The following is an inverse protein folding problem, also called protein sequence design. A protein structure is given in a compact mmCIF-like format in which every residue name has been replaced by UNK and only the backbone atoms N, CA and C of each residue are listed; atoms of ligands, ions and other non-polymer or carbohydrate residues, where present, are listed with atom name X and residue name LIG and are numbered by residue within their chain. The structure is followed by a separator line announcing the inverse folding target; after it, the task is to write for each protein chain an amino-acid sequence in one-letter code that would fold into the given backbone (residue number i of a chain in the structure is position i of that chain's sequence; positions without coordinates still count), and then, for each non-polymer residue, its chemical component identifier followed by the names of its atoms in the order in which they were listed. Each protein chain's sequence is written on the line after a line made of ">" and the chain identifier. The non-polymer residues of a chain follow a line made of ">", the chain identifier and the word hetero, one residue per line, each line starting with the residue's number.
data_IF_093522132796
#
_entry.id   IF_093522132796
#
_cell.length_a   1.000
_cell.length_b   1.000
_cell.length_c   1.000
_cell.angle_alpha   90.00
_cell.angle_beta   90.00
_cell.angle_gamma   90.00
#
_symmetry.space_group_name_H-M   'P 1'
#
loop_
_entity.id
_entity.type
_entity.pdbx_description
1 polymer ?
#
# COMPACT_ATOMS: atom_id res chain seq x y z
N UNK A 1 -10.56 23.59 -49.41
CA UNK A 1 -11.46 24.41 -47.81
C UNK A 1 -11.53 23.62 -47.03
N UNK A 2 -11.23 23.39 -45.81
CA UNK A 2 -11.89 23.04 -44.58
C UNK A 2 -13.26 23.61 -44.15
N UNK A 3 -14.06 23.53 -44.31
CA UNK A 3 -15.67 23.96 -44.33
C UNK A 3 -16.15 23.94 -42.66
N UNK A 4 -15.71 24.55 -41.58
CA UNK A 4 -16.32 24.65 -40.22
C UNK A 4 -17.57 24.62 -40.01
N UNK A 5 -18.21 23.84 -39.63
CA UNK A 5 -19.54 24.72 -39.09
C UNK A 5 -19.83 25.48 -38.39
N UNK A 6 -20.40 26.51 -38.45
CA UNK A 6 -20.93 27.55 -37.55
C UNK A 6 -21.34 26.73 -36.23
N UNK A 7 -21.28 27.63 -35.12
CA UNK A 7 -21.80 27.56 -33.53
C UNK A 7 -23.32 27.61 -33.43
N UNK A 8 -24.20 26.57 -32.72
CA UNK A 8 -25.69 26.77 -32.74
C UNK A 8 -26.14 27.57 -31.73
N UNK A 9 -25.83 26.32 -30.67
CA UNK A 9 -25.64 26.13 -29.48
C UNK A 9 -24.62 25.45 -28.45
N UNK A 10 -24.89 25.89 -27.40
CA UNK A 10 -24.10 25.02 -26.39
C UNK A 10 -23.87 23.62 -26.41
N UNK A 11 -25.10 23.11 -26.18
CA UNK A 11 -25.03 21.76 -25.68
C UNK A 11 -25.13 20.94 -27.60
N UNK A 12 -25.52 21.13 -28.60
CA UNK A 12 -25.40 20.83 -29.53
C UNK A 12 -23.69 21.30 -29.84
N UNK A 13 -23.31 21.77 -30.04
CA UNK A 13 -21.82 22.45 -30.18
C UNK A 13 -21.15 21.36 -29.31
N UNK A 14 -21.62 21.34 -27.92
CA UNK A 14 -20.87 20.28 -26.75
C UNK A 14 -20.84 18.77 -27.57
N UNK A 15 -21.97 18.64 -27.69
CA UNK A 15 -22.37 16.91 -28.43
C UNK A 15 -21.39 16.60 -29.53
N UNK A 16 -21.60 17.86 -30.61
CA UNK A 16 -20.89 17.89 -31.79
C UNK A 16 -19.04 17.33 -31.89
N UNK A 17 -18.71 18.72 -30.35
CA UNK A 17 -17.12 18.74 -30.22
C UNK A 17 -16.96 16.75 -29.46
N UNK A 18 -18.26 16.34 -28.86
CA UNK A 18 -17.60 15.27 -28.33
C UNK A 18 -16.88 14.26 -28.90
N UNK A 19 -18.01 13.77 -29.97
CA UNK A 19 -18.42 13.47 -31.22
C UNK A 19 -17.19 13.28 -32.30
N UNK A 20 -16.69 14.51 -32.49
CA UNK A 20 -15.58 15.22 -32.96
C UNK A 20 -14.43 14.22 -32.06
N UNK A 21 -14.25 14.56 -31.05
CA UNK A 21 -12.79 14.08 -30.10
C UNK A 21 -12.86 12.56 -30.80
N UNK A 22 -13.59 12.10 -30.20
CA UNK A 22 -13.55 10.31 -30.63
C UNK A 22 -13.20 9.87 -32.24
N UNK A 23 -13.57 10.54 -32.99
CA UNK A 23 -13.23 10.44 -34.57
C UNK A 23 -11.75 10.50 -34.73
N UNK A 24 -11.36 11.87 -33.73
CA UNK A 24 -9.65 12.17 -34.07
C UNK A 24 -8.86 11.38 -32.81
N UNK A 25 -9.81 10.38 -31.91
CA UNK A 25 -8.89 9.21 -31.48
C UNK A 25 -9.23 8.29 -32.53
N UNK A 26 -9.63 8.21 -32.90
CA UNK A 26 -9.57 6.97 -34.33
C UNK A 26 -8.67 7.30 -35.23
N UNK A 27 -8.14 8.49 -35.56
CA UNK A 27 -7.38 8.66 -36.51
C UNK A 27 -8.10 9.47 -37.66
N UNK A 28 -9.30 9.61 -37.82
CA UNK A 28 -10.31 9.92 -38.83
C UNK A 28 -10.48 11.47 -39.05
N UNK A 29 -10.49 11.57 -40.15
CA UNK A 29 -11.00 13.14 -40.55
C UNK A 29 -12.09 13.68 -40.59
N UNK A 30 -13.16 12.85 -40.41
CA UNK A 30 -14.41 13.10 -39.98
C UNK A 30 -14.29 13.64 -38.97
N UNK A 31 -13.48 13.64 -37.98
CA UNK A 31 -13.32 15.15 -36.52
C UNK A 31 -13.54 16.23 -37.44
N UNK A 32 -12.92 16.92 -38.26
CA UNK A 32 -13.19 17.96 -38.64
C UNK A 32 -14.18 18.45 -39.80
N UNK A 33 -14.60 17.65 -40.07
CA UNK A 33 -15.66 18.00 -40.55
C UNK A 33 -17.62 17.89 -39.65
N UNK A 34 -16.93 17.81 -38.07
CA UNK A 34 -17.90 17.39 -37.23
C UNK A 34 -17.98 18.62 -36.11
N UNK A 35 -16.09 18.66 -35.68
CA UNK A 35 -16.05 19.95 -34.94
C UNK A 35 -16.64 21.55 -35.18
N UNK A 36 -17.00 21.93 -34.24
CA UNK A 36 -17.68 23.29 -33.91
C UNK A 36 -17.01 24.28 -33.15
N UNK A 37 -15.80 25.09 -33.49
CA UNK A 37 -15.26 25.69 -32.90
C UNK A 37 -15.95 26.60 -32.17
N UNK A 38 -15.48 26.70 -30.86
CA UNK A 38 -16.20 28.27 -30.44
C UNK A 38 -15.39 28.91 -29.32
N UNK A 39 -15.44 29.86 -28.56
CA UNK A 39 -14.66 30.45 -27.38
C UNK A 39 -15.37 29.54 -25.70
N UNK A 40 -17.06 29.53 -25.95
CA UNK A 40 -17.13 29.56 -25.39
C UNK A 40 -17.21 27.34 -24.82
N UNK A 41 -16.90 26.81 -26.06
CA UNK A 41 -16.50 25.41 -25.76
C UNK A 41 -15.26 25.29 -25.48
N UNK A 42 -14.15 26.25 -25.94
CA UNK A 42 -12.87 26.21 -25.68
C UNK A 42 -12.72 26.03 -23.86
N UNK A 43 -13.02 27.25 -23.57
CA UNK A 43 -13.08 27.40 -22.14
C UNK A 43 -13.85 26.27 -21.31
N UNK A 44 -14.64 26.07 -21.38
CA UNK A 44 -15.63 24.96 -20.69
C UNK A 44 -15.31 23.66 -21.16
N UNK A 45 -14.07 22.81 -21.86
CA UNK A 45 -13.52 22.11 -21.93
C UNK A 45 -12.50 22.26 -21.23
N UNK A 46 -11.72 23.38 -21.54
CA UNK A 46 -10.77 24.02 -20.72
C UNK A 46 -10.62 23.33 -19.14
N UNK A 47 -11.88 24.15 -18.59
CA UNK A 47 -12.18 24.18 -16.87
C UNK A 47 -12.36 22.57 -16.86
N UNK A 48 -13.09 21.75 -17.85
CA UNK A 48 -13.82 20.61 -17.60
C UNK A 48 -12.04 20.15 -17.36
N UNK A 49 -11.90 19.81 -18.43
CA UNK A 49 -9.87 19.24 -18.47
C UNK A 49 -8.92 19.38 -17.28
N UNK A 50 -9.24 20.69 -16.57
CA UNK A 50 -8.56 20.95 -15.59
C UNK A 50 -8.93 20.35 -14.41
N UNK A 51 -10.41 20.50 -14.38
CA UNK A 51 -11.17 19.51 -13.38
C UNK A 51 -10.84 18.18 -13.05
N UNK A 52 -11.12 17.39 -14.38
CA UNK A 52 -10.34 16.29 -14.28
C UNK A 52 -9.04 15.84 -13.83
N UNK A 53 -7.88 16.57 -14.41
CA UNK A 53 -6.56 16.93 -13.96
C UNK A 53 -6.17 16.64 -12.65
N UNK A 54 -7.35 17.48 -12.13
CA UNK A 54 -7.25 17.96 -10.22
C UNK A 54 -7.70 17.09 -9.96
N UNK A 55 -8.81 16.48 -10.23
CA UNK A 55 -9.45 15.38 -9.36
C UNK A 55 -8.80 13.56 -9.49
N UNK A 56 -8.05 13.79 -10.75
CA UNK A 56 -6.52 12.61 -11.15
C UNK A 56 -5.63 12.74 -9.62
N UNK A 57 -5.07 14.03 -9.96
CA UNK A 57 -4.11 14.54 -8.80
C UNK A 57 -4.39 14.33 -7.61
N UNK A 58 -5.40 14.39 -7.10
CA UNK A 58 -5.64 14.28 -6.03
C UNK A 58 -6.17 13.10 -5.11
N UNK A 59 -6.67 12.12 -6.33
CA UNK A 59 -6.47 10.19 -5.92
C UNK A 59 -5.43 10.05 -6.21
N UNK A 60 -5.03 10.03 -7.16
CA UNK A 60 -3.43 9.65 -7.04
C UNK A 60 -2.11 9.69 -5.90
N UNK A 61 -2.71 10.70 -5.38
CA UNK A 61 -1.93 11.26 -4.21
C UNK A 61 -2.65 10.55 -2.82
N UNK A 62 -3.27 9.57 -2.41
CA UNK A 62 -4.21 9.04 -1.48
C UNK A 62 -5.10 10.19 -0.81
N UNK A 63 -6.12 11.29 -2.16
CA UNK A 63 -6.88 11.97 -1.56
C UNK A 63 -6.38 13.34 -0.67
N UNK A 64 -5.04 13.20 -0.62
CA UNK A 64 -4.09 14.19 0.20
C UNK A 64 -3.28 15.35 -0.81
N UNK A 65 -2.61 16.15 0.26
CA UNK A 65 -1.67 17.48 -0.44
C UNK A 65 -2.51 18.60 -0.62
N UNK A 66 -1.95 19.50 -0.82
CA UNK A 66 -2.24 20.69 -1.23
C UNK A 66 -2.19 21.52 -2.65
N UNK A 67 -3.22 22.07 -2.54
CA UNK A 67 -3.80 22.51 -4.19
C UNK A 67 -2.11 23.80 -4.69
N UNK A 68 -1.49 22.97 -5.77
CA UNK A 68 -0.34 23.95 -5.99
C UNK A 68 -0.73 24.64 -7.44
N UNK A 69 -1.22 26.10 -7.34
CA UNK A 69 -1.47 26.60 -8.43
C UNK A 69 -0.55 27.03 -10.42
N UNK A 70 0.48 26.10 -9.35
CA UNK A 70 1.54 26.45 -10.48
C UNK A 70 1.66 24.81 -11.26
N UNK A 71 1.20 23.54 -10.48
CA UNK A 71 0.93 22.41 -11.42
C UNK A 71 -0.45 22.64 -12.66
N UNK A 72 -1.46 23.59 -12.17
CA UNK A 72 -2.55 23.75 -13.52
C UNK A 72 -2.16 24.90 -14.83
N UNK A 73 -1.18 26.03 -14.15
CA UNK A 73 -0.44 26.84 -15.01
C UNK A 73 0.32 25.24 -15.94
N UNK A 74 1.59 24.41 -15.31
CA UNK A 74 2.03 23.71 -15.79
C UNK A 74 1.08 22.58 -17.12
N UNK A 75 0.12 22.04 -16.21
CA UNK A 75 -1.27 21.22 -17.62
C UNK A 75 -1.33 22.25 -18.04
N UNK A 76 -2.21 23.39 -18.33
CA UNK A 76 -2.52 24.78 -19.28
C UNK A 76 -1.96 24.99 -20.47
N UNK A 77 -0.42 24.83 -19.90
CA UNK A 77 0.71 25.12 -21.08
C UNK A 77 0.53 24.00 -22.16
N UNK A 78 0.22 22.66 -22.23
CA UNK A 78 0.08 21.95 -23.18
C UNK A 78 -1.41 22.39 -24.59
N UNK A 79 -2.54 22.78 -23.60
CA UNK A 79 -3.55 22.94 -24.58
C UNK A 79 -2.61 24.79 -25.27
N UNK A 80 -2.69 25.29 -24.49
CA UNK A 80 -1.98 26.32 -24.95
C UNK A 80 -1.03 26.52 -26.43
N UNK A 81 -0.01 25.48 -26.15
CA UNK A 81 0.63 25.13 -27.36
C UNK A 81 -0.26 24.66 -28.48
N UNK A 82 -0.73 23.74 -28.31
CA UNK A 82 -2.15 23.58 -29.26
C UNK A 82 -2.64 24.92 -30.00
N UNK A 83 -3.37 25.61 -29.29
CA UNK A 83 -3.56 26.64 -29.52
C UNK A 83 -2.80 27.74 -30.49
N UNK A 84 -1.55 27.72 -29.96
CA UNK A 84 -0.45 28.72 -30.83
C UNK A 84 0.02 27.98 -31.85
N UNK A 85 -0.27 26.29 -32.07
CA UNK A 85 -0.74 25.97 -33.56
C UNK A 85 -1.75 25.99 -34.33
N UNK A 86 -2.89 26.08 -33.91
CA UNK A 86 -3.79 26.37 -34.37
C UNK A 86 -4.03 27.79 -34.95
N UNK A 87 -3.34 28.49 -34.28
CA UNK A 87 -2.81 30.59 -34.88
C UNK A 87 -2.23 30.03 -36.20
N UNK A 88 -1.36 29.39 -36.33
CA UNK A 88 -0.37 29.40 -37.32
C UNK A 88 -0.84 28.68 -38.94
N UNK A 89 -1.48 27.77 -38.19
CA UNK A 89 -2.59 27.08 -39.13
C UNK A 89 -3.90 27.54 -39.51
N UNK A 90 -3.98 28.42 -38.94
CA UNK A 90 -5.30 29.47 -38.99
C UNK A 90 -4.91 30.64 -40.42
N UNK A 91 -3.77 31.07 -39.96
CA UNK A 91 -2.93 31.73 -41.07
C UNK A 91 -2.71 31.00 -41.82
N UNK A 92 -1.91 30.36 -42.19
CA UNK A 92 -1.61 29.52 -43.16
C UNK A 92 -2.74 29.19 -44.17
N UNK A 93 -3.52 28.72 -43.91
CA UNK A 93 -4.83 28.12 -44.24
C UNK A 93 -5.78 29.01 -45.03
N UNK A 94 -5.48 30.42 -44.48
CA UNK A 94 -6.79 31.61 -44.15
C UNK A 94 -8.03 31.48 -44.01
N UNK A 95 -8.30 30.69 -42.74
CA UNK A 95 -9.52 30.06 -42.04
C UNK A 95 -9.77 30.13 -40.50
N UNK A 96 -10.11 31.83 -39.94
CA UNK A 96 -10.13 31.99 -38.82
C UNK A 96 -11.00 30.73 -37.90
N UNK A 97 -11.29 30.05 -38.22
CA UNK A 97 -12.29 29.28 -37.10
C UNK A 97 -11.59 28.23 -36.95
N UNK A 98 -10.19 27.50 -37.40
CA UNK A 98 -9.15 26.46 -37.51
C UNK A 98 -8.01 27.21 -36.18
N UNK A 99 -8.19 28.46 -35.85
CA UNK A 99 -7.64 28.93 -34.70
C UNK A 99 -7.65 27.81 -33.38
N UNK A 100 -9.01 27.57 -32.81
CA UNK A 100 -9.25 26.65 -31.53
C UNK A 100 -9.05 25.37 -32.08
N UNK A 101 -9.43 24.93 -32.98
CA UNK A 101 -9.84 23.27 -33.27
C UNK A 101 -8.56 22.49 -32.91
N UNK A 102 -7.14 22.00 -33.52
CA UNK A 102 -6.50 21.54 -32.17
C UNK A 102 -7.01 21.53 -30.44
N UNK A 103 -6.61 23.00 -30.17
CA UNK A 103 -6.76 22.82 -28.46
C UNK A 103 -8.08 22.05 -28.23
N UNK A 104 -8.76 22.75 -28.68
CA UNK A 104 -10.54 22.35 -28.78
C UNK A 104 -10.62 20.72 -28.61
N UNK A 105 -10.10 19.98 -29.95
CA UNK A 105 -10.38 18.73 -29.90
C UNK A 105 -9.51 17.81 -29.13
N UNK A 106 -8.22 18.06 -28.84
CA UNK A 106 -7.14 18.24 -28.00
C UNK A 106 -7.90 18.03 -26.50
N UNK A 107 -7.98 19.17 -25.94
CA UNK A 107 -9.09 19.35 -24.68
C UNK A 107 -10.09 18.07 -24.28
N UNK A 108 -11.13 18.11 -25.43
CA UNK A 108 -12.26 17.01 -25.31
C UNK A 108 -11.62 15.65 -25.08
N UNK A 109 -10.39 15.03 -26.17
CA UNK A 109 -10.07 13.98 -25.51
C UNK A 109 -9.03 13.25 -24.60
N UNK A 110 -8.44 14.86 -24.05
CA UNK A 110 -7.88 14.81 -22.58
C UNK A 110 -8.90 14.86 -21.32
N UNK A 111 -9.88 15.14 -21.24
CA UNK A 111 -10.74 15.67 -20.29
C UNK A 111 -11.60 14.00 -20.36
N UNK A 112 -11.61 12.95 -21.07
CA UNK A 112 -12.32 11.65 -21.08
C UNK A 112 -11.58 10.67 -20.75
N UNK A 113 -9.95 10.88 -21.69
CA UNK A 113 -8.87 9.93 -21.18
C UNK A 113 -8.84 10.45 -19.42
N UNK A 114 -8.61 11.31 -19.32
CA UNK A 114 -8.42 11.62 -17.90
C UNK A 114 -9.80 11.23 -16.70
N UNK A 115 -11.03 11.58 -17.05
CA UNK A 115 -12.05 10.87 -16.72
C UNK A 115 -12.48 9.57 -16.58
N UNK A 116 -11.58 9.00 -17.41
CA UNK A 116 -11.17 7.17 -17.24
C UNK A 116 -10.87 6.62 -16.35
N UNK A 117 -8.94 7.91 -16.20
CA UNK A 117 -7.76 7.46 -15.65
C UNK A 117 -8.60 7.44 -13.93
N UNK A 118 -9.17 8.91 -13.95
CA UNK A 118 -10.08 9.01 -12.64
C UNK A 118 -11.04 7.54 -12.01
N UNK A 119 -11.69 6.95 -12.87
CA UNK A 119 -12.34 5.70 -12.49
C UNK A 119 -11.58 4.45 -12.72
N UNK A 120 -10.48 4.24 -13.12
CA UNK A 120 -9.08 3.02 -12.59
C UNK A 120 -8.75 3.60 -11.65
N UNK A 121 -8.28 4.51 -11.37
CA UNK A 121 -7.49 5.12 -10.16
C UNK A 121 -8.27 4.41 -8.92
N UNK A 122 -9.56 5.45 -9.24
CA UNK A 122 -10.57 4.86 -7.72
C UNK A 122 -11.13 3.57 -7.55
N UNK A 123 -11.23 2.79 -8.64
CA UNK A 123 -11.05 1.13 -8.66
C UNK A 123 -10.27 0.52 -8.27
N UNK A 124 -8.88 0.89 -8.40
CA UNK A 124 -7.74 0.71 -8.01
C UNK A 124 -7.80 1.00 -6.43
N UNK A 125 -7.82 1.82 -5.83
CA UNK A 125 -7.93 2.28 -4.27
C UNK A 125 -8.86 1.55 -3.63
N UNK A 126 -9.57 1.22 -4.23
CA UNK A 126 -11.10 -0.29 -3.52
C UNK A 126 -10.41 -1.38 -3.73
N UNK A 127 -9.11 -2.00 -4.18
CA UNK A 127 -9.43 -2.92 -4.28
C UNK A 127 -10.19 -4.22 -5.18
N UNK A 128 -11.14 -3.60 -6.07
CA UNK A 128 -11.66 -3.98 -7.28
C UNK A 128 -10.87 -4.19 -8.30
N UNK A 129 -9.61 -3.67 -8.34
CA UNK A 129 -9.27 -4.30 -10.13
C UNK A 129 -7.95 -5.32 -9.80
N UNK A 130 -7.77 -6.51 -10.34
CA UNK A 130 -7.15 -7.34 -10.08
C UNK A 130 -5.33 -7.06 -10.25
N UNK A 131 -4.55 -7.61 -9.44
CA UNK A 131 -3.34 -6.61 -9.21
C UNK A 131 -2.43 -7.21 -10.57
N UNK A 132 -2.76 -7.75 -11.49
CA UNK A 132 -1.95 -7.46 -12.82
C UNK A 132 -2.18 -6.27 -13.43
N UNK A 133 -3.05 -6.13 -12.92
CA UNK A 133 -3.74 -4.69 -14.44
C UNK A 133 -2.51 -3.46 -13.67
N UNK A 134 -2.09 -3.60 -12.68
CA UNK A 134 -1.67 -2.14 -12.07
C UNK A 134 0.37 -2.34 -12.81
N UNK A 135 0.72 -3.04 -13.17
CA UNK A 135 1.73 -3.04 -14.29
C UNK A 135 1.76 -2.45 -15.51
N UNK A 136 0.45 -2.59 -15.65
CA UNK A 136 -0.32 -2.04 -17.35
C UNK A 136 -0.56 -0.72 -16.96
N UNK A 137 -1.17 -0.66 -16.12
CA UNK A 137 -1.86 0.75 -16.21
C UNK A 137 -1.70 2.28 -16.20
N UNK A 138 0.10 2.27 -15.96
CA UNK A 138 0.63 3.44 -16.18
C UNK A 138 0.80 3.11 -17.24
N UNK A 139 1.16 2.21 -18.44
CA UNK A 139 1.73 2.47 -19.94
C UNK A 139 0.49 2.13 -20.69
N UNK A 140 -0.50 2.08 -20.15
CA UNK A 140 -1.94 2.07 -21.05
C UNK A 140 -1.97 3.81 -21.11
N UNK A 141 -2.33 4.32 -20.28
CA UNK A 141 -2.76 6.09 -19.73
C UNK A 141 -0.86 6.78 -20.84
N UNK A 142 0.25 6.39 -20.32
CA UNK A 142 0.94 6.88 -20.72
C UNK A 142 1.02 6.74 -22.41
N UNK A 143 0.25 5.37 -23.46
CA UNK A 143 0.53 5.12 -24.65
C UNK A 143 -1.06 5.70 -24.85
N UNK A 144 -2.14 6.18 -24.11
CA UNK A 144 -3.05 6.73 -24.79
C UNK A 144 -2.78 8.79 -24.78
N UNK A 145 -2.33 9.11 -23.71
CA UNK A 145 -1.80 10.73 -23.80
C UNK A 145 -1.00 10.72 -24.84
N UNK A 146 -0.09 9.54 -25.03
CA UNK A 146 0.70 9.80 -26.56
C UNK A 146 0.22 10.34 -27.99
N UNK A 147 -0.73 8.86 -28.04
CA UNK A 147 -1.50 8.79 -29.17
C UNK A 147 -2.71 9.60 -29.06
N UNK A 148 -3.21 10.52 -28.20
CA UNK A 148 -3.91 11.48 -28.29
C UNK A 148 -3.49 13.10 -29.08
N UNK A 149 -2.26 12.94 -28.63
CA UNK A 149 -1.14 14.12 -29.40
C UNK A 149 -0.88 14.23 -30.45
N UNK A 150 -0.75 12.61 -30.87
CA UNK A 150 0.04 12.53 -32.37
C UNK A 150 -1.23 12.46 -33.12
N UNK A 151 -2.55 12.02 -32.93
CA UNK A 151 -3.84 11.68 -33.46
C UNK A 151 -3.89 13.35 -33.84
N UNK A 152 -4.21 14.91 -33.25
CA UNK A 152 -4.14 15.59 -33.96
C UNK A 152 -3.09 15.97 -34.89
N UNK A 153 -1.87 15.81 -34.75
CA UNK A 153 -1.14 16.05 -36.12
C UNK A 153 -1.55 14.67 -37.19
N UNK A 154 -1.84 13.64 -36.85
CA UNK A 154 -1.90 12.53 -37.72
C UNK A 154 -3.35 13.43 -38.68
N UNK A 155 -4.20 13.36 -38.24
CA UNK A 155 -5.64 14.12 -38.82
C UNK A 155 -5.11 15.37 -39.60
N UNK A 156 -4.50 16.13 -39.22
CA UNK A 156 -4.09 17.61 -40.00
C UNK A 156 -3.34 17.48 -40.86
N UNK A 157 -2.26 16.68 -40.62
CA UNK A 157 -1.72 16.42 -41.79
C UNK A 157 -2.21 15.72 -42.93
N UNK A 158 -2.98 14.79 -42.72
CA UNK A 158 -3.69 14.37 -43.68
C UNK A 158 -4.71 15.02 -44.48
N UNK A 159 -5.50 15.92 -43.84
CA UNK A 159 -6.31 16.58 -44.23
C UNK A 159 -5.71 18.02 -45.25
N UNK A 160 -4.57 18.54 -44.65
CA UNK A 160 -3.71 19.66 -45.31
C UNK A 160 -2.83 18.81 -46.25
N UNK A 161 -2.67 17.86 -46.50
CA UNK A 161 -1.61 16.63 -47.43
C UNK A 161 -0.50 17.23 -47.31
N UNK A 162 0.05 17.42 -45.97
CA UNK A 162 1.69 17.69 -45.70
C UNK A 162 2.25 16.50 -46.08
N UNK A 163 3.66 16.84 -46.98
CA UNK A 163 4.66 15.66 -47.52
C UNK A 163 5.09 15.12 -45.94
N UNK A 164 5.45 13.68 -46.22
CA UNK A 164 5.93 12.63 -45.47
C UNK A 164 7.00 12.97 -44.26
N UNK A 165 7.66 13.55 -44.64
CA UNK A 165 8.68 14.51 -44.30
C UNK A 165 8.45 15.64 -43.24
N UNK A 166 7.56 16.62 -43.15
CA UNK A 166 7.08 17.45 -42.60
C UNK A 166 5.64 17.20 -41.38
N UNK A 167 5.63 16.13 -41.94
CA UNK A 167 4.62 14.97 -41.18
C UNK A 167 5.28 14.25 -39.52
N UNK A 168 6.55 14.11 -40.44
CA UNK A 168 7.30 12.86 -40.15
C UNK A 168 8.37 13.91 -38.49
N UNK A 169 8.93 14.87 -39.36
CA UNK A 169 9.80 16.16 -38.34
C UNK A 169 8.28 16.64 -36.94
N UNK A 170 7.02 16.92 -37.58
CA UNK A 170 6.67 17.82 -36.78
C UNK A 170 5.66 16.40 -35.57
N UNK A 171 5.72 15.57 -35.71
CA UNK A 171 5.57 14.11 -34.77
C UNK A 171 6.61 13.95 -33.74
N UNK A 172 8.10 14.14 -34.35
CA UNK A 172 9.55 14.00 -33.63
C UNK A 172 9.01 14.57 -32.49
N UNK A 173 9.47 16.54 -32.99
CA UNK A 173 8.53 16.98 -32.46
C UNK A 173 7.98 17.26 -31.13
N UNK A 174 6.42 16.58 -31.52
CA UNK A 174 5.51 17.01 -30.72
C UNK A 174 6.05 15.65 -29.63
N UNK A 175 6.31 14.71 -30.01
CA UNK A 175 7.10 13.47 -28.86
C UNK A 175 8.22 13.75 -28.08
N UNK A 176 8.49 14.58 -28.16
CA UNK A 176 10.26 15.32 -28.33
C UNK A 176 9.51 16.46 -26.94
N UNK A 177 8.18 17.30 -26.91
CA UNK A 177 7.83 18.40 -26.01
C UNK A 177 6.82 17.56 -25.16
N UNK A 178 6.38 16.66 -25.98
CA UNK A 178 5.39 15.94 -24.84
C UNK A 178 6.48 14.83 -23.40
N UNK A 179 7.37 14.48 -24.19
CA UNK A 179 8.32 14.30 -23.12
C UNK A 179 8.95 15.41 -21.83
N UNK A 180 9.29 16.23 -22.34
CA UNK A 180 9.73 17.83 -21.58
C UNK A 180 8.84 18.21 -20.87
N UNK A 181 7.38 18.22 -21.48
CA UNK A 181 6.50 18.81 -20.88
C UNK A 181 5.98 17.90 -19.64
N UNK A 182 6.13 16.82 -19.73
CA UNK A 182 5.61 15.40 -18.99
C UNK A 182 6.47 15.45 -17.96
N UNK A 183 7.91 15.88 -17.79
CA UNK A 183 8.83 16.03 -16.50
C UNK A 183 8.54 17.07 -15.75
N UNK A 184 8.23 18.43 -16.52
CA UNK A 184 7.62 19.74 -15.88
C UNK A 184 6.27 19.53 -15.10
N UNK A 185 5.76 18.30 -15.55
CA UNK A 185 3.91 18.22 -15.00
C UNK A 185 4.61 17.50 -13.53
N UNK A 186 5.38 16.45 -13.76
CA UNK A 186 5.69 15.65 -12.74
C UNK A 186 6.39 15.97 -11.44
N UNK A 187 7.07 17.21 -11.84
CA UNK A 187 7.62 17.92 -10.71
C UNK A 187 6.86 19.37 -10.45
N UNK A 188 5.86 19.80 -10.57
CA UNK A 188 4.68 20.19 -10.15
C UNK A 188 3.55 19.72 -10.57
N UNK A 189 3.29 18.78 -9.62
CA UNK A 189 1.25 18.52 -9.76
C UNK A 189 0.37 19.12 -9.29
N UNK A 190 -0.73 19.05 -9.41
CA UNK A 190 -2.00 20.04 -9.50
C UNK A 190 -2.00 19.93 -8.15
N UNK A 191 -1.97 18.85 -7.17
CA UNK A 191 -2.42 18.50 -5.71
C UNK A 191 -0.56 17.83 -5.32
N UNK A 192 -0.20 18.69 -4.53
CA UNK A 192 1.48 18.68 -4.06
C UNK A 192 1.42 18.17 -2.38
N UNK A 193 1.84 16.96 -2.14
CA UNK A 193 2.37 16.83 -0.94
C UNK A 193 3.76 16.97 -0.77
N UNK A 194 3.56 18.16 0.47
CA UNK A 194 5.04 18.23 0.66
C UNK A 194 5.29 17.13 1.42
N UNK A 195 6.42 16.52 1.21
CA UNK A 195 7.39 15.05 1.61
C UNK A 195 7.92 16.48 2.68
N UNK A 196 7.51 16.31 3.51
CA UNK A 196 8.38 16.73 5.31
C UNK A 196 10.09 16.01 5.20
N UNK A 197 10.94 16.31 5.28
CA UNK A 197 12.13 15.74 5.31
C UNK A 197 11.60 15.07 6.57
N UNK A 198 11.98 13.66 6.72
CA UNK A 198 11.77 13.03 7.79
C UNK A 198 12.38 13.63 9.47
N UNK A 199 11.74 14.11 10.04
CA UNK A 199 12.81 14.55 11.84
C UNK A 199 12.44 13.90 12.78
N UNK A 200 13.20 13.68 13.93
CA UNK A 200 13.35 13.10 15.09
C UNK A 200 13.05 14.36 15.73
N UNK A 201 11.82 14.27 16.47
CA UNK A 201 11.75 15.28 17.75
C UNK A 201 12.53 15.67 18.51
N UNK A 202 12.80 16.59 19.40
CA UNK A 202 13.79 16.54 20.58
C UNK A 202 13.28 16.18 22.15
N UNK A 203 11.82 16.23 21.64
CA UNK A 203 11.11 15.27 23.10
C UNK A 203 10.83 13.44 22.54
N UNK A 204 10.66 13.07 21.47
CA UNK A 204 11.04 11.70 21.26
C UNK A 204 12.35 11.43 21.65
N UNK A 205 13.49 11.94 21.45
CA UNK A 205 14.41 11.79 21.77
C UNK A 205 15.16 11.07 23.51
N UNK A 206 15.01 12.37 23.87
CA UNK A 206 14.73 12.03 25.68
C UNK A 206 13.69 11.05 25.93
N UNK A 207 12.91 11.03 25.52
CA UNK A 207 11.68 10.13 25.96
C UNK A 207 12.08 8.39 26.06
N UNK A 208 12.79 8.49 24.79
CA UNK A 208 13.09 6.62 24.24
C UNK A 208 13.46 5.94 25.70
N UNK A 209 14.86 6.53 26.35
CA UNK A 209 15.44 5.72 27.44
C UNK A 209 14.03 5.43 28.49
N UNK A 210 13.36 6.43 28.74
CA UNK A 210 12.70 6.40 29.81
C UNK A 210 11.38 4.82 29.41
N UNK A 211 10.66 5.55 28.09
CA UNK A 211 9.57 4.54 27.54
C UNK A 211 10.44 3.03 27.49
N UNK A 212 11.13 2.55 27.28
CA UNK A 212 11.85 1.35 27.22
C UNK A 212 12.26 1.11 28.65
N UNK A 213 13.07 1.73 29.31
CA UNK A 213 13.09 1.18 30.91
C UNK A 213 11.30 0.95 31.63
N UNK A 214 11.00 1.79 31.65
CA UNK A 214 9.14 1.48 32.13
C UNK A 214 8.88 0.36 31.34
N UNK A 215 8.84 -0.17 30.10
CA UNK A 215 8.11 -1.03 29.49
C UNK A 215 8.76 -2.65 29.94
N UNK A 216 10.24 -2.55 30.01
CA UNK A 216 11.08 -3.25 30.25
C UNK A 216 10.74 -3.33 32.08
N UNK A 217 10.22 -2.42 32.98
CA UNK A 217 10.43 -2.73 34.31
C UNK A 217 8.69 -3.48 34.61
N UNK A 218 7.83 -2.81 34.12
CA UNK A 218 6.70 -3.27 33.85
C UNK A 218 6.76 -5.06 33.55
N UNK A 219 7.75 -6.02 33.23
CA UNK A 219 7.91 -6.90 32.86
C UNK A 219 7.35 -8.00 34.15
N UNK A 220 6.54 -8.76 34.72
CA UNK A 220 6.76 -9.46 36.11
C UNK A 220 6.80 -10.65 35.80
N UNK A 221 7.57 -11.29 36.84
CA UNK A 221 7.57 -12.92 37.03
C UNK A 221 6.77 -13.65 36.31
N UNK A 222 7.45 -15.05 36.17
CA UNK A 222 6.99 -16.19 35.88
C UNK A 222 6.50 -17.05 37.22
N UNK A 223 5.43 -18.01 37.71
CA UNK A 223 5.51 -18.74 38.59
C UNK A 223 5.54 -20.41 38.47
N UNK A 224 6.25 -20.48 39.48
CA UNK A 224 6.46 -22.12 39.26
C UNK A 224 5.42 -23.07 39.49
N UNK A 225 3.88 -22.91 39.56
CA UNK A 225 2.90 -23.31 39.35
C UNK A 225 2.23 -23.49 38.57
N UNK A 226 2.88 -22.53 37.41
CA UNK A 226 1.77 -22.46 36.37
C UNK A 226 2.49 -21.33 35.17
N UNK A 227 2.77 -22.51 34.46
CA UNK A 227 3.19 -21.57 32.87
C UNK A 227 2.26 -20.55 32.62
N UNK A 228 3.24 -19.73 32.06
CA UNK A 228 2.87 -18.31 31.54
C UNK A 228 3.33 -18.27 30.48
N UNK A 229 2.77 -16.84 29.40
CA UNK A 229 2.78 -16.63 27.93
C UNK A 229 3.77 -15.00 28.12
N UNK A 230 4.63 -14.84 27.81
CA UNK A 230 5.77 -13.58 27.26
C UNK A 230 5.12 -13.23 25.69
N UNK A 231 4.91 -12.23 25.78
CA UNK A 231 4.55 -11.83 24.14
C UNK A 231 5.91 -10.31 24.23
N UNK A 232 6.04 -10.49 23.17
CA UNK A 232 6.84 -9.39 22.25
C UNK A 232 7.10 -9.52 21.17
N UNK A 233 5.66 -7.97 20.82
CA UNK A 233 5.23 -7.67 19.61
C UNK A 233 6.66 -6.19 18.99
N UNK A 234 7.22 -6.47 17.44
CA UNK A 234 8.04 -5.63 17.18
C UNK A 234 7.29 -5.34 15.73
N UNK A 235 6.76 -3.91 15.39
CA UNK A 235 6.73 -3.04 14.16
C UNK A 235 7.86 -3.03 13.43
N UNK A 236 8.00 -2.96 12.35
CA UNK A 236 9.61 -2.77 11.89
C UNK A 236 9.48 -1.50 10.66
N UNK A 237 8.59 -1.40 9.98
CA UNK A 237 9.01 -0.04 9.72
C UNK A 237 7.53 1.18 9.59
N UNK A 238 8.20 2.17 9.30
CA UNK A 238 7.62 3.32 9.98
C UNK A 238 6.48 3.99 8.91
N UNK A 239 6.55 3.76 7.29
CA UNK A 239 6.15 4.61 6.62
C UNK A 239 4.60 4.00 6.25
N UNK A 240 4.23 2.40 6.82
CA UNK A 240 3.36 2.35 6.51
C UNK A 240 2.27 1.99 8.22
N UNK A 241 0.83 2.03 8.50
CA UNK A 241 0.44 2.25 9.56
C UNK A 241 0.19 0.73 10.09
N UNK A 242 -0.01 0.19 8.86
CA UNK A 242 -0.52 -1.69 9.40
C UNK A 242 0.16 -2.31 10.55
N UNK A 243 1.64 -2.25 10.21
CA UNK A 243 2.84 -2.90 10.83
C UNK A 243 2.35 -2.22 12.82
N UNK A 244 2.45 -1.52 13.15
CA UNK A 244 1.96 -0.77 13.97
C UNK A 244 0.43 -0.95 14.85
N UNK A 245 -0.54 -0.83 13.67
CA UNK A 245 -1.66 -1.20 14.20
C UNK A 245 -1.87 -2.72 14.49
N UNK A 246 -0.92 -3.88 13.83
CA UNK A 246 -0.92 -5.31 13.93
C UNK A 246 -0.50 -5.57 15.26
N UNK A 247 0.85 -4.91 15.49
CA UNK A 247 1.40 -5.02 16.83
C UNK A 247 0.51 -4.98 17.73
N UNK A 248 0.05 -3.46 18.06
CA UNK A 248 -0.92 -2.99 19.07
C UNK A 248 -2.75 -3.76 19.21
N UNK A 249 -2.65 -4.14 18.43
CA UNK A 249 -4.21 -5.20 18.22
C UNK A 249 -3.75 -6.54 18.89
N UNK A 250 -2.66 -7.55 18.29
CA UNK A 250 -2.24 -8.32 18.79
C UNK A 250 -1.81 -8.50 20.12
N UNK A 251 -1.40 -7.77 20.53
CA UNK A 251 -0.86 -7.21 21.90
C UNK A 251 -1.70 -7.23 22.88
N UNK A 252 -3.17 -6.26 22.63
CA UNK A 252 -4.51 -6.07 23.17
C UNK A 252 -5.12 -7.49 23.46
N UNK A 253 -5.22 -8.09 21.94
CA UNK A 253 -5.28 -9.85 22.31
C UNK A 253 -5.07 -10.34 23.16
N UNK A 254 -3.93 -10.41 23.33
CA UNK A 254 -2.91 -11.43 24.14
C UNK A 254 -2.89 -11.24 25.83
N UNK A 255 -3.29 -9.78 25.68
CA UNK A 255 -3.34 -9.51 27.45
C UNK A 255 -4.70 -9.98 27.76
N UNK A 256 -5.63 -9.79 26.84
CA UNK A 256 -7.33 -10.42 27.06
C UNK A 256 -7.18 -11.42 27.36
N UNK A 257 -6.96 -11.94 26.13
CA UNK A 257 -7.27 -13.55 26.23
C UNK A 257 -6.17 -14.99 26.36
N UNK A 258 -5.26 -14.19 26.28
CA UNK A 258 -4.05 -14.91 26.40
C UNK A 258 -3.00 -15.04 27.50
N UNK A 259 -3.68 -14.15 28.82
CA UNK A 259 -3.30 -14.10 29.90
C UNK A 259 -1.67 -13.30 29.84
N UNK A 260 -1.48 -12.94 29.03
CA UNK A 260 -0.03 -12.08 28.97
C UNK A 260 -0.42 -10.33 29.78
N UNK A 261 -1.38 -10.33 30.26
CA UNK A 261 -1.25 -8.80 30.78
C UNK A 261 -0.11 -8.48 32.33
N UNK A 262 0.87 -7.59 32.08
CA UNK A 262 1.94 -7.42 33.04
C UNK A 262 3.10 -8.93 32.06
N UNK A 263 3.07 -9.06 30.93
CA UNK A 263 4.32 -9.77 30.65
C UNK A 263 4.38 -9.70 29.17
N UNK A 264 3.67 -8.60 28.62
CA UNK A 264 3.78 -8.61 26.98
C UNK A 264 4.40 -7.09 26.99
N UNK A 265 5.49 -7.22 25.68
CA UNK A 265 5.93 -6.14 25.39
C UNK A 265 6.11 -5.71 23.97
N UNK A 266 5.81 -4.33 23.81
CA UNK A 266 5.95 -4.04 21.86
C UNK A 266 6.92 -3.01 22.08
N UNK A 267 7.90 -3.12 20.32
CA UNK A 267 8.30 -1.90 20.12
C UNK A 267 8.30 -1.79 18.99
N UNK A 268 7.73 -0.43 18.75
CA UNK A 268 6.91 -0.03 17.10
C UNK A 268 7.73 0.83 16.84
N UNK A 269 8.26 0.57 15.52
CA UNK A 269 8.21 2.12 14.67
C UNK A 269 7.56 2.43 13.87
N UNK A 270 6.96 3.75 14.62
CA UNK A 270 6.20 4.64 13.51
C UNK A 270 6.32 6.25 14.28
N UNK A 271 6.21 7.40 13.61
CA UNK A 271 6.05 8.59 14.04
C UNK A 271 5.10 9.21 15.07
N UNK A 272 4.25 7.99 14.74
CA UNK A 272 3.46 8.84 15.70
C UNK A 272 3.23 8.41 17.45
N UNK A 273 4.10 7.41 17.56
CA UNK A 273 4.11 6.38 18.67
C UNK A 273 5.59 6.95 19.84
N UNK A 274 6.41 7.74 18.67
CA UNK A 274 7.71 8.01 19.61
C UNK A 274 7.77 8.61 20.77
N UNK A 275 6.85 9.08 21.20
CA UNK A 275 6.58 9.49 22.59
C UNK A 275 5.88 8.78 23.64
N UNK A 276 5.11 7.55 23.40
CA UNK A 276 4.31 6.85 23.97
C UNK A 276 5.20 5.06 23.86
N UNK A 277 5.44 4.68 22.93
CA UNK A 277 5.71 3.31 23.07
C UNK A 277 7.61 3.59 22.55
N UNK A 278 8.44 2.79 22.83
CA UNK A 278 9.77 2.05 22.17
C UNK A 278 9.94 1.69 21.47
N UNK A 279 11.13 2.51 20.70
CA UNK A 279 11.10 2.25 19.30
C UNK A 279 11.82 0.50 19.00
N UNK A 280 11.11 0.35 17.81
CA UNK A 280 11.76 -1.13 17.79
C UNK A 280 13.31 -0.81 16.78
N UNK A 281 14.24 -1.99 17.28
CA UNK A 281 15.58 -1.53 17.37
C UNK A 281 16.57 -2.72 17.70
N UNK A 282 17.33 -3.20 17.37
CA UNK A 282 18.41 -4.45 17.35
C UNK A 282 18.77 -4.44 19.24
N UNK A 283 18.66 -3.08 19.42
CA UNK A 283 19.17 -2.91 20.98
C UNK A 283 17.94 -3.10 21.32
N UNK A 284 16.70 -2.25 21.51
CA UNK A 284 15.42 -2.56 22.31
C UNK A 284 15.05 -4.09 22.15
N UNK A 285 15.25 -4.70 21.39
CA UNK A 285 14.67 -5.77 20.79
C UNK A 285 15.77 -7.16 21.97
N UNK A 286 16.92 -6.69 21.49
CA UNK A 286 17.76 -7.47 22.42
C UNK A 286 17.78 -6.74 24.19
N UNK A 287 17.77 -5.98 24.69
CA UNK A 287 16.89 -5.77 25.65
C UNK A 287 15.75 -6.29 26.51
N UNK A 288 15.10 -6.33 25.68
CA UNK A 288 13.25 -6.87 25.70
C UNK A 288 13.79 -8.18 25.86
N UNK A 289 14.06 -8.65 25.05
CA UNK A 289 13.88 -10.40 24.91
C UNK A 289 14.68 -11.20 26.34
N UNK A 290 16.44 -9.85 26.83
CA UNK A 290 16.89 -10.18 28.08
C UNK A 290 16.34 -10.39 29.51
N UNK A 291 15.43 -9.03 29.11
CA UNK A 291 14.27 -8.76 30.37
C UNK A 291 13.38 -10.09 30.99
N UNK A 292 12.84 -10.81 29.36
CA UNK A 292 11.87 -11.40 29.62
C UNK A 292 12.42 -12.99 29.81
N UNK A 293 13.44 -12.86 29.02
CA UNK A 293 14.20 -14.06 29.78
C UNK A 293 14.80 -14.38 31.15
N UNK A 294 14.67 -13.38 32.10
CA UNK A 294 14.79 -13.04 33.41
C UNK A 294 14.29 -13.71 34.02
N UNK A 295 13.13 -13.20 33.79
CA UNK A 295 11.68 -13.25 34.34
C UNK A 295 10.73 -14.59 34.19
N UNK A 296 10.87 -14.99 32.81
CA UNK A 296 10.70 -16.69 32.58
C UNK A 296 11.08 -17.39 33.85
N UNK A 297 9.99 -18.31 34.06
CA UNK A 297 10.69 -20.27 34.37
C UNK A 297 10.93 -20.88 33.38
N UNK A 298 12.18 -20.94 33.37
CA UNK A 298 12.66 -21.68 32.43
C UNK A 298 12.35 -22.75 31.53
N UNK A 299 11.45 -23.80 32.45
CA UNK A 299 11.18 -24.80 32.18
C UNK A 299 9.40 -25.04 31.65
N UNK A 300 9.10 -23.97 31.93
CA UNK A 300 7.87 -23.73 31.99
C UNK A 300 6.57 -22.52 30.85
N UNK A 301 7.58 -21.30 30.83
CA UNK A 301 7.45 -20.33 30.26
C UNK A 301 7.71 -20.14 29.14
N UNK A 302 6.83 -20.02 28.32
CA UNK A 302 6.93 -19.63 26.66
C UNK A 302 7.07 -18.34 26.12
N UNK A 303 8.13 -17.96 25.20
CA UNK A 303 7.88 -16.92 24.31
C UNK A 303 7.29 -16.72 23.09
N UNK A 304 6.33 -16.07 23.26
CA UNK A 304 5.93 -15.50 21.74
C UNK A 304 6.15 -14.28 21.20
N UNK A 305 7.19 -14.44 20.12
CA UNK A 305 7.74 -13.47 19.49
C UNK A 305 6.99 -13.27 18.37
N UNK A 306 6.16 -12.12 18.16
CA UNK A 306 5.70 -11.42 16.58
C UNK A 306 6.29 -10.51 16.18
N UNK A 307 6.81 -10.70 15.02
CA UNK A 307 7.46 -9.76 13.96
C UNK A 307 6.98 -8.97 13.07
N UNK A 308 6.39 -7.64 12.56
CA UNK A 308 5.75 -7.61 11.34
C UNK A 308 7.01 -6.43 10.79
N UNK A 309 7.20 -6.60 9.86
CA UNK A 309 7.70 -5.27 8.74
C UNK A 309 7.93 -6.19 7.11
N UNK A 310 8.59 -5.22 6.35
CA UNK A 310 8.82 -5.94 5.28
C UNK A 310 10.20 -6.48 5.26
N UNK A 311 10.46 -7.48 4.32
CA UNK A 311 11.99 -7.92 4.27
C UNK A 311 12.70 -8.17 2.70
N UNK A 312 13.93 -8.99 2.80
CA UNK A 312 14.39 -9.50 1.31
C UNK A 312 15.17 -10.72 2.42
N UNK A 313 15.75 -11.38 0.96
CA UNK A 313 15.89 -12.44 1.91
C UNK A 313 17.07 -12.78 3.06
N UNK A 314 16.75 -13.35 4.08
CA UNK A 314 17.69 -13.13 5.12
C UNK A 314 17.66 -11.77 5.97
N UNK A 315 16.88 -11.22 5.70
CA UNK A 315 16.51 -9.28 6.46
C UNK A 315 15.57 -9.13 6.91
N UNK A 316 14.84 -9.04 7.98
CA UNK A 316 13.97 -8.12 8.34
C UNK A 316 13.92 -6.59 8.69
N UNK A 317 13.36 -6.02 7.94
CA UNK A 317 13.57 -4.74 7.66
C UNK A 317 13.17 -3.78 9.06
N UNK A 318 14.53 -2.82 9.38
CA UNK A 318 14.13 -2.46 11.21
C UNK A 318 14.09 -0.40 10.61
N UNK A 319 13.26 -0.22 10.09
CA UNK A 319 13.15 1.63 9.70
C UNK A 319 12.26 2.90 10.22
N UNK A 320 13.30 3.82 10.78
CA UNK A 320 12.50 4.62 11.10
C UNK A 320 12.91 6.26 11.02
N UNK A 321 12.89 6.47 9.92
CA UNK A 321 13.72 7.53 9.40
C UNK A 321 13.52 9.41 10.73
N UNK A 322 14.40 9.91 10.58
CA UNK A 322 15.82 9.84 10.14
C UNK A 322 16.71 8.88 10.68
N UNK A 323 15.98 8.10 11.72
CA UNK A 323 17.29 6.89 12.76
C UNK A 323 17.79 6.14 11.57
N UNK A 324 19.31 5.74 11.78
CA UNK A 324 19.88 4.39 10.98
C UNK A 324 20.22 3.47 12.10
N UNK A 325 18.92 2.61 11.40
CA UNK A 325 18.95 1.68 12.41
C UNK A 325 19.57 0.68 11.62
N UNK A 326 20.12 -0.32 12.67
CA UNK A 326 20.71 -1.62 12.31
C UNK A 326 19.41 -2.92 11.83
N UNK A 327 19.16 -3.70 10.45
CA UNK A 327 18.38 -4.38 10.35
C UNK A 327 18.30 -5.64 10.84
N UNK A 328 17.68 -6.54 10.80
CA UNK A 328 17.80 -8.14 11.84
C UNK A 328 17.81 -9.43 10.64
N UNK A 329 18.99 -9.86 11.00
CA UNK A 329 19.21 -11.17 10.44
C UNK A 329 18.95 -12.14 11.21
N UNK A 330 18.89 -13.31 10.33
CA UNK A 330 18.37 -14.31 11.31
C UNK A 330 19.74 -15.16 12.41
N UNK A 331 21.01 -14.88 11.81
CA UNK A 331 22.02 -14.96 12.95
C UNK A 331 21.73 -14.32 14.22
N UNK A 332 22.16 -12.93 13.90
CA UNK A 332 22.50 -12.22 15.27
C UNK A 332 20.61 -12.40 15.89
N UNK A 333 19.33 -12.65 15.69
CA UNK A 333 17.93 -12.97 15.71
C UNK A 333 18.35 -14.34 16.69
N UNK A 334 18.71 -15.02 16.51
CA UNK A 334 19.38 -17.03 17.25
C UNK A 334 20.20 -16.39 18.18
N UNK A 335 21.16 -15.96 18.07
CA UNK A 335 22.25 -15.44 18.95
C UNK A 335 21.84 -14.44 20.44
N UNK A 336 20.63 -13.78 19.79
CA UNK A 336 20.42 -12.76 20.88
C UNK A 336 18.71 -13.55 21.94
N UNK A 337 18.12 -14.70 20.93
CA UNK A 337 17.54 -15.05 21.90
C UNK A 337 18.29 -16.63 22.96
N UNK A 338 19.13 -17.18 22.14
CA UNK A 338 19.87 -17.57 23.00
C UNK A 338 20.77 -17.45 24.27
N UNK A 339 21.53 -16.38 24.08
CA UNK A 339 21.59 -15.20 25.01
C UNK A 339 20.86 -14.45 26.15
N UNK A 340 19.56 -14.83 25.92
CA UNK A 340 18.63 -14.23 27.05
C UNK A 340 18.26 -15.79 27.32
N UNK A 341 18.54 -16.70 27.14
CA UNK A 341 18.29 -17.85 27.90
C UNK A 341 16.81 -18.37 28.42
N UNK A 342 15.65 -18.12 26.76
CA UNK A 342 14.62 -18.50 26.95
C UNK A 342 14.57 -19.66 26.17
N UNK A 343 13.98 -20.95 26.89
CA UNK A 343 14.26 -22.61 26.13
C UNK A 343 12.84 -22.71 25.62
N UNK A 344 11.37 -21.94 25.48
CA UNK A 344 10.49 -22.91 25.12
C UNK A 344 9.67 -21.22 24.44
N UNK A 345 9.73 -21.30 22.70
CA UNK A 345 10.09 -20.17 21.42
C UNK A 345 8.88 -20.42 20.80
N UNK A 346 7.82 -19.55 20.77
CA UNK A 346 6.75 -19.62 19.18
C UNK A 346 7.15 -17.79 18.23
N UNK A 347 8.20 -18.64 16.97
CA UNK A 347 8.49 -17.20 16.64
C UNK A 347 8.05 -16.88 15.32
N UNK A 348 7.31 -15.90 15.63
CA UNK A 348 6.23 -15.48 14.60
C UNK A 348 6.78 -14.52 13.57
N UNK A 349 7.15 -14.59 11.98
CA UNK A 349 7.75 -13.51 11.30
C UNK A 349 6.89 -13.37 10.21
N UNK A 350 5.87 -12.08 10.21
CA UNK A 350 5.24 -11.68 9.11
C UNK A 350 6.16 -10.82 7.92
N UNK A 351 6.55 -10.76 7.16
CA UNK A 351 7.68 -10.40 6.42
C UNK A 351 8.06 -10.97 4.54
N UNK A 352 8.03 -9.90 3.80
CA UNK A 352 8.74 -11.32 2.55
C UNK A 352 9.79 -11.76 2.35
N UNK A 353 9.87 -12.82 1.99
CA UNK A 353 10.94 -14.26 2.46
C UNK A 353 11.66 -14.26 3.94
N UNK A 354 10.72 -14.03 4.61
CA UNK A 354 10.03 -14.78 5.71
C UNK A 354 11.05 -15.79 6.35
N UNK A 355 10.52 -17.01 5.32
CA UNK A 355 10.72 -18.51 5.30
C UNK A 355 12.71 -18.42 5.30
N UNK A 356 13.17 -17.38 4.56
CA UNK A 356 15.03 -17.52 5.06
C UNK A 356 15.19 -17.50 6.58
N UNK A 357 14.51 -17.25 7.67
CA UNK A 357 15.15 -17.29 9.15
C UNK A 357 14.90 -18.40 9.25
N UNK A 358 13.91 -19.62 8.80
CA UNK A 358 13.80 -20.78 9.30
C UNK A 358 14.94 -21.61 9.34
N UNK A 359 16.16 -21.98 8.92
CA UNK A 359 17.25 -22.62 9.26
C UNK A 359 18.39 -22.11 9.91
N UNK A 360 18.46 -20.72 10.18
CA UNK A 360 19.04 -20.16 11.63
C UNK A 360 18.65 -20.69 12.56
N UNK A 361 17.05 -20.32 13.15
CA UNK A 361 15.81 -20.27 14.30
C UNK A 361 15.52 -21.55 14.56
N UNK A 362 16.10 -22.45 13.65
CA UNK A 362 15.67 -24.26 14.63
C UNK A 362 16.48 -24.60 15.66
N UNK A 363 15.05 -25.22 16.60
CA UNK A 363 16.24 -25.71 17.55
C UNK A 363 15.04 -26.84 18.33
N UNK A 364 15.60 -27.68 19.10
CA UNK A 364 14.46 -28.44 19.39
C UNK A 364 13.20 -27.92 20.31
N UNK A 365 13.31 -26.91 20.87
CA UNK A 365 12.33 -26.01 21.84
C UNK A 365 11.97 -24.60 21.01
N UNK A 366 11.85 -24.71 20.00
CA UNK A 366 11.05 -23.88 19.59
C UNK A 366 10.41 -24.37 17.95
N UNK A 367 8.82 -23.56 17.94
CA UNK A 367 8.16 -23.17 16.91
C UNK A 367 8.54 -21.84 15.99
N UNK A 368 8.69 -22.01 14.88
CA UNK A 368 8.36 -21.19 13.95
C UNK A 368 7.40 -21.11 12.47
N UNK A 369 6.70 -19.62 12.42
CA UNK A 369 5.23 -19.49 11.68
C UNK A 369 5.83 -18.65 10.92
N UNK A 370 5.73 -18.60 9.75
CA UNK A 370 6.20 -17.49 8.80
C UNK A 370 5.28 -17.21 7.60
N UNK A 371 4.97 -15.92 7.26
CA UNK A 371 3.81 -15.64 6.56
C UNK A 371 4.15 -15.77 4.99
N UNK A 372 5.67 -16.38 4.52
CA UNK A 372 5.76 -16.28 3.48
C UNK A 372 7.19 -17.55 3.54
N UNK A 373 7.14 -18.27 2.00
CA UNK A 373 8.71 -19.18 2.09
C UNK A 373 9.70 -18.59 1.45
N UNK A 374 10.86 -18.94 1.49
CA UNK A 374 12.24 -18.07 1.69
C UNK A 374 12.51 -17.27 0.30
N UNK A 375 11.72 -18.02 -0.42
CA UNK A 375 11.93 -17.44 -2.45
C UNK A 375 10.46 -16.60 -2.50
N UNK A 376 9.26 -16.71 -1.63
CA UNK A 376 8.10 -16.04 -1.92
C UNK A 376 7.86 -14.41 -1.06
N UNK A 377 7.05 -13.53 -1.79
CA UNK A 377 6.87 -12.44 -1.44
C UNK A 377 5.71 -12.61 -0.21
N UNK A 378 5.15 -11.73 0.89
CA UNK A 378 3.98 -12.22 1.68
C UNK A 378 2.98 -10.52 1.35
N UNK A 379 1.74 -10.57 1.51
CA UNK A 379 1.12 -9.36 0.82
C UNK A 379 0.20 -8.81 2.07
N UNK A 380 -0.33 -7.50 1.77
CA UNK A 380 -1.09 -6.99 2.33
C UNK A 380 -0.47 -5.29 3.28
N UNK A 381 0.60 -5.20 2.99
CA UNK A 381 1.15 -4.08 3.65
C UNK A 381 0.42 -2.83 3.69
N UNK A 382 -0.79 -2.62 3.35
CA UNK A 382 -1.47 -1.14 2.07
C UNK A 382 -1.14 -0.07 3.45
N UNK A 383 -0.97 1.17 3.59
CA UNK A 383 -1.38 1.94 4.69
C UNK A 383 -2.81 1.88 5.37
N UNK A 384 -4.12 1.54 4.29
CA UNK A 384 -5.32 2.14 4.70
C UNK A 384 -5.59 0.66 5.88
N UNK A 385 -4.79 -1.03 5.47
CA UNK A 385 -5.18 -1.90 6.12
C UNK A 385 -4.76 -1.85 7.97
N UNK A 386 -5.42 -2.53 8.04
CA UNK A 386 -5.64 -2.86 9.86
C UNK A 386 -4.71 -3.83 10.13
N UNK A 387 -4.43 -4.99 9.13
CA UNK A 387 -3.43 -6.41 8.73
C UNK A 387 -3.07 -6.39 7.81
N UNK A 388 -1.98 -7.33 7.81
CA UNK A 388 -1.21 -8.04 6.71
C UNK A 388 -2.35 -9.22 6.08
N UNK A 389 -2.46 -9.91 5.31
CA UNK A 389 -3.16 -10.68 4.78
C UNK A 389 -2.47 -12.27 5.87
N UNK A 390 -1.53 -12.25 6.28
CA UNK A 390 -1.19 -13.57 7.01
C UNK A 390 -1.77 -12.83 8.57
N UNK A 391 -1.12 -11.70 8.97
CA UNK A 391 -1.81 -11.21 10.37
C UNK A 391 -3.60 -11.25 10.48
N UNK A 392 -4.29 -11.10 9.64
CA UNK A 392 -5.35 -10.86 9.77
C UNK A 392 -6.18 -12.29 9.39
N UNK A 393 -5.65 -13.15 8.85
CA UNK A 393 -5.63 -14.92 8.15
C UNK A 393 -5.65 -15.29 10.01
N UNK A 394 -4.20 -15.29 10.35
CA UNK A 394 -3.77 -15.81 11.41
C UNK A 394 -4.48 -15.63 12.84
N UNK A 395 -4.04 -14.27 13.03
CA UNK A 395 -4.86 -13.80 14.54
C UNK A 395 -5.89 -13.56 14.57
N UNK A 396 -6.62 -12.69 13.50
CA UNK A 396 -7.77 -11.98 13.77
C UNK A 396 -9.40 -13.17 13.35
N UNK A 397 -8.63 -14.00 12.40
CA UNK A 397 -10.03 -15.10 12.38
C UNK A 397 -9.55 -16.72 13.02
N UNK A 398 -8.10 -16.92 12.43
CA UNK A 398 -7.83 -18.22 12.85
C UNK A 398 -7.76 -18.76 14.45
N UNK A 399 -7.25 -17.68 14.87
CA UNK A 399 -6.83 -17.89 16.27
C UNK A 399 -8.35 -17.81 17.20
N UNK A 400 -9.28 -17.03 16.61
CA UNK A 400 -10.37 -16.55 17.05
C UNK A 400 -11.30 -17.93 17.34
N UNK A 401 -11.31 -19.06 16.03
CA UNK A 401 -12.07 -20.22 15.72
C UNK A 401 -11.30 -21.67 16.15
N UNK A 402 -9.82 -21.92 16.24
CA UNK A 402 -8.93 -22.71 16.19
C UNK A 402 -8.90 -22.64 17.79
N UNK A 403 -8.87 -24.06 18.55
CA UNK A 403 -8.13 -24.18 19.62
C UNK A 403 -6.16 -24.92 19.54
N UNK A 404 -5.97 -24.49 18.39
CA UNK A 404 -4.42 -25.12 18.87
C UNK A 404 -3.55 -23.75 17.63
N UNK A 405 -2.20 -23.48 17.86
CA UNK A 405 -1.88 -22.67 17.35
C UNK A 405 -1.59 -23.41 15.85
N UNK A 406 -1.50 -24.69 15.69
CA UNK A 406 -1.21 -25.75 14.84
C UNK A 406 -2.93 -25.75 13.82
N UNK A 407 -3.75 -25.77 14.48
CA UNK A 407 -5.27 -25.34 13.80
C UNK A 407 -5.05 -23.68 13.25
N UNK A 408 -4.82 -23.17 13.63
CA UNK A 408 -4.72 -21.37 13.45
C UNK A 408 -3.64 -21.39 12.12
N UNK A 409 -2.93 -21.83 12.29
CA UNK A 409 -1.85 -21.71 11.17
C UNK A 409 -2.39 -22.47 9.68
N UNK A 410 -3.35 -23.79 10.03
CA UNK A 410 -3.36 -24.53 8.81
C UNK A 410 -4.84 -23.72 7.99
N UNK A 411 -5.22 -23.12 9.28
CA UNK A 411 -7.00 -22.50 8.81
C UNK A 411 -6.24 -21.30 8.17
N UNK A 412 -5.28 -20.94 8.33
CA UNK A 412 -4.76 -19.15 8.23
C UNK A 412 -4.09 -19.61 6.84
N UNK A 413 -3.37 -20.83 6.05
CA UNK A 413 -2.46 -20.87 5.48
C UNK A 413 -3.53 -21.13 3.93
N UNK A 414 -4.52 -21.95 4.28
CA UNK A 414 -5.61 -21.74 3.51
C UNK A 414 -6.46 -20.50 3.04
N UNK A 415 -6.41 -19.71 4.00
CA UNK A 415 -7.35 -18.78 3.49
C UNK A 415 -6.61 -17.28 2.80
N UNK A 416 -5.03 -17.14 3.14
CA UNK A 416 -4.03 -16.96 2.67
C UNK A 416 -3.91 -17.13 1.35
N UNK A 417 -3.72 -18.36 1.07
CA UNK A 417 -4.00 -18.76 -0.65
C UNK A 417 -4.70 -18.68 -1.41
N UNK A 418 -6.30 -18.27 -0.65
CA UNK A 418 -7.03 -18.18 -1.47
C UNK A 418 -7.92 -16.79 -1.53
N UNK A 419 -7.22 -15.89 -1.11
CA UNK A 419 -7.03 -14.14 -1.04
C UNK A 419 -6.17 -13.69 -2.28
N UNK A 420 -4.67 -14.96 -2.43
CA UNK A 420 -3.66 -14.05 -3.14
C UNK A 420 -4.05 -14.88 -4.30
N UNK A 421 -4.82 -16.18 -4.66
CA UNK A 421 -5.60 -16.98 -6.06
C UNK A 421 -6.67 -15.79 -6.52
N UNK A 422 -7.52 -15.12 -5.27
CA UNK A 422 -8.52 -14.34 -6.06
C UNK A 422 -7.81 -13.13 -6.45
N UNK A 423 -6.73 -12.55 -6.15
CA UNK A 423 -6.23 -11.11 -6.74
C UNK A 423 -4.57 -11.67 -7.20
N UNK A 424 -4.82 -12.98 -8.21
CA UNK A 424 -3.97 -13.48 -9.23
C UNK A 424 -2.50 -13.42 -8.85
N UNK A 425 -1.84 -13.20 -7.50
CA UNK A 425 -0.71 -13.58 -6.73
C UNK A 425 -0.30 -14.78 -7.12
N UNK A 426 1.63 -15.10 -6.80
CA UNK A 426 1.73 -16.29 -6.80
C UNK A 426 1.57 -16.53 -5.51
N UNK A 427 1.52 -17.48 -4.87
CA UNK A 427 1.10 -18.22 -3.57
C UNK A 427 2.65 -17.72 -2.45
N UNK A 428 2.53 -16.99 -1.22
CA UNK A 428 3.33 -17.09 -0.28
C UNK A 428 3.80 -17.98 0.19
N UNK A 429 3.28 -18.79 0.13
CA UNK A 429 3.47 -20.24 1.10
C UNK A 429 3.55 -20.08 2.15
N UNK A 430 2.99 -19.64 3.38
CA UNK A 430 3.38 -19.78 4.82
C UNK A 430 4.33 -20.98 5.42
N UNK A 431 5.03 -20.98 5.94
CA UNK A 431 5.46 -22.24 6.85
C UNK A 431 5.45 -22.35 8.12
N UNK A 432 5.57 -23.53 8.59
CA UNK A 432 5.53 -24.19 9.94
C UNK A 432 6.92 -24.93 10.29
N UNK A 433 7.79 -24.43 11.14
CA UNK A 433 8.72 -25.83 11.31
C UNK A 433 8.87 -25.75 13.22
N UNK A 434 8.68 -27.13 13.63
CA UNK A 434 8.57 -27.09 15.05
C UNK A 434 9.87 -28.09 15.39
N UNK A 435 10.21 -27.51 16.41
CA UNK A 435 11.34 -28.46 16.74
C UNK A 435 10.49 -29.86 17.79
N UNK A 436 11.96 -31.20 18.03
CA UNK A 436 10.76 -31.95 18.50
C UNK A 436 9.81 -31.54 19.72
N UNK A 437 10.92 -31.36 20.81
CA UNK A 437 10.80 -30.68 22.23
C UNK A 437 9.36 -30.07 22.51
N UNK A 438 9.41 -29.12 21.26
CA UNK A 438 8.02 -28.25 21.17
C UNK A 438 7.28 -28.72 21.11
N UNK A 439 7.05 -30.15 19.61
CA UNK A 439 6.27 -30.59 19.42
C UNK A 439 5.19 -31.49 20.31
N UNK A 440 6.07 -32.19 21.40
CA UNK A 440 5.77 -32.63 22.28
C UNK A 440 5.28 -32.11 23.72
N UNK A 441 5.72 -30.77 23.17
CA UNK A 441 4.94 -29.86 24.69
C UNK A 441 4.20 -28.56 24.48
N UNK A 442 4.26 -28.47 23.16
CA UNK A 442 3.35 -27.23 23.04
C UNK A 442 1.47 -27.58 22.97
N UNK A 443 0.90 -28.73 22.93
CA UNK A 443 -0.49 -28.72 23.11
C UNK A 443 -0.53 -29.11 24.58
N UNK A 444 0.45 -28.87 25.41
CA UNK A 444 0.19 -28.55 27.10
C UNK A 444 0.60 -27.37 27.33
N UNK A 445 1.29 -26.78 26.86
CA UNK A 445 1.90 -24.53 27.07
C UNK A 445 0.49 -24.60 26.36
N UNK A 446 -0.34 -24.60 25.36
CA UNK A 446 -1.27 -24.05 24.46
C UNK A 446 -2.67 -24.03 24.91
N UNK A 447 -2.65 -24.99 26.05
CA UNK A 447 -4.19 -24.90 26.61
C UNK A 447 -4.82 -23.88 27.34
N UNK A 448 -4.00 -23.31 27.49
CA UNK A 448 -4.11 -21.87 28.58
C UNK A 448 -4.47 -20.84 27.49
N UNK A 449 -3.64 -21.07 26.27
CA UNK A 449 -3.98 -20.01 25.25
C UNK A 449 -5.23 -20.32 24.71
N UNK A 450 -5.66 -21.48 24.17
CA UNK A 450 -6.89 -21.58 23.69
C UNK A 450 -7.79 -22.28 25.06
N UNK A 451 -8.31 -21.95 25.86
CA UNK A 451 -9.38 -22.50 27.25
C UNK A 451 -10.36 -23.49 26.24
N UNK A 452 -10.63 -24.80 26.64
CA UNK A 452 -11.43 -25.64 26.43
C UNK A 452 -13.02 -24.74 26.51
N UNK A 453 -13.72 -25.08 25.36
CA UNK A 453 -15.12 -24.36 25.38
C UNK A 453 -16.08 -24.99 26.62
N UNK A 454 -16.08 -24.67 27.35
CA UNK A 454 -16.48 -25.05 29.33
C UNK A 454 -18.03 -25.29 28.18
N UNK A 455 -18.33 -26.28 28.37
CA UNK A 455 -20.25 -26.54 27.88
C UNK A 455 -20.27 -26.48 29.18
N UNK A 456 -21.04 -25.73 29.62
CA UNK A 456 -22.20 -25.33 30.70
C UNK A 456 -22.42 -26.86 31.38
N UNK A 457 -22.84 -27.39 32.99
CA UNK A 457 -23.22 -28.07 32.95
C UNK A 457 -24.69 -27.58 33.19
N UNK A 458 -25.54 -28.85 32.73
CA UNK A 458 -27.02 -28.44 32.47
C UNK A 458 -27.07 -28.07 33.97
N UNK A 459 -27.68 -27.15 34.64
CA UNK A 459 -28.27 -27.24 36.06
C UNK A 459 -29.30 -27.72 36.17
N UNK A 460 -29.79 -28.97 36.79
CA UNK A 460 -31.05 -29.49 37.35
C UNK A 460 -31.80 -28.44 37.81
N UNK A 461 -32.23 -27.52 37.52
CA UNK A 461 -33.59 -27.10 38.41
C UNK A 461 -35.37 -28.17 37.96
N UNK A 462 -35.18 -29.15 38.86
CA UNK A 462 -36.36 -29.69 39.56
C UNK A 462 -36.52 -29.87 40.58
N UNK A 463 -36.21 -29.66 41.81
CA UNK A 463 -36.25 -29.79 43.36
C UNK A 463 -37.11 -28.73 43.89
N UNK A 464 -38.09 -28.26 44.00
CA UNK A 464 -38.75 -27.86 44.67
C UNK A 464 -40.49 -27.52 44.27
N UNK A 465 -41.39 -28.25 44.51
CA UNK A 465 -41.97 -27.59 44.45
C UNK A 465 -43.07 -29.04 45.78
N UNK A 466 -42.70 -28.55 46.60
CA UNK A 466 -43.59 -29.07 47.82
C UNK A 466 -43.16 -27.68 49.21
N UNK A 467 -44.36 -27.10 49.24
CA UNK A 467 -44.69 -26.26 50.30
C UNK A 467 -46.12 -25.33 50.04
#
# INVERSE_FOLDING_TARGET
>A
MIDFKPSINFWHDFKSNQTAGMWLFLGSRRSLQIVRPSIMQLVFWGILGGCANSLFSWLSNGQAGVFNPQGLISYALWPFIALIVGIFLSQRINNPRLMLVPALLWLVLDTHIMMFQCLIQFLGDQDYLPYILYDYIPTLFIGLFVWQSLAVVWVFSRELKWPWWERALIMLATLFTLVVWQMSVKDQPIWKVEELPPAFAEDAFYAQSRLLNKSLDAVQYGEFAQSHWYFLGVAGASYQDVFMYEIERIKEQFDTRFGTFGRSVELINHPATRTEIPIASKTSMGLALRRIGQQMNRESDVLFLYMTSHGLPNVFEMENAPLDLAQVDPKWLRETLDASGIRWRVIVISSCYSGSFVPALQDENTLIITASAADRQSFGCSSESDYTYFGRAFFDQAMREQNSIQGAFNQAKETVAKWENAQGFEPSEPQWSIGKNMQFMLPQLEQRLFPPVTTAPAQQEQIEAKL
#
